data_IF_155946601092
#
_entry.id   IF_155946601092
#
_cell.length_a   1.000
_cell.length_b   1.000
_cell.length_c   1.000
_cell.angle_alpha   90.00
_cell.angle_beta   90.00
_cell.angle_gamma   90.00
#
_symmetry.space_group_name_H-M   'P 1'
#
loop_
_entity.id
_entity.type
_entity.pdbx_description
1 polymer ?
#
# COMPACT_ATOMS: atom_id res chain seq x y z
N UNK A 1 9.31 -38.50 -16.55
CA UNK A 1 9.99 -37.78 -15.90
C UNK A 1 9.43 -36.45 -15.33
N UNK A 2 8.55 -36.46 -14.23
CA UNK A 2 7.85 -35.17 -13.69
C UNK A 2 8.69 -34.12 -13.35
N UNK A 3 9.50 -33.66 -14.19
CA UNK A 3 10.15 -32.12 -13.77
C UNK A 3 9.40 -31.57 -12.72
N UNK A 4 10.03 -31.98 -10.66
CA UNK A 4 9.69 -30.99 -9.99
C UNK A 4 10.18 -29.61 -10.25
N UNK A 5 9.29 -28.40 -10.81
CA UNK A 5 9.44 -27.43 -10.71
C UNK A 5 10.03 -26.90 -9.03
N UNK A 6 10.96 -27.13 -8.46
CA UNK A 6 11.50 -26.28 -7.36
C UNK A 6 11.07 -25.00 -7.34
N UNK A 7 10.35 -24.19 -6.78
CA UNK A 7 10.38 -22.70 -6.86
C UNK A 7 12.08 -22.36 -6.04
N UNK A 8 12.37 -21.65 -6.70
CA UNK A 8 14.25 -21.16 -6.00
C UNK A 8 13.53 -20.30 -4.88
N UNK A 9 13.84 -20.74 -3.54
CA UNK A 9 13.73 -20.17 -2.75
C UNK A 9 15.12 -19.07 -1.72
N UNK A 10 14.97 -17.72 -2.60
CA UNK A 10 15.65 -16.64 -2.71
C UNK A 10 15.04 -15.62 -1.91
N UNK A 11 14.00 -15.61 -1.32
CA UNK A 11 13.49 -14.26 -0.63
C UNK A 11 14.07 -14.30 0.80
N UNK A 12 14.64 -13.29 1.16
CA UNK A 12 15.26 -13.09 2.76
C UNK A 12 13.65 -12.74 3.38
N UNK A 13 14.46 -12.95 4.93
CA UNK A 13 13.17 -12.83 5.76
C UNK A 13 13.12 -11.12 5.78
N UNK A 14 14.06 -10.28 5.73
CA UNK A 14 14.25 -8.94 5.12
C UNK A 14 13.35 -8.53 3.77
N UNK A 15 13.77 -9.23 2.99
CA UNK A 15 12.74 -9.17 1.70
C UNK A 15 11.10 -9.64 1.78
N UNK A 16 10.82 -10.51 2.72
CA UNK A 16 9.84 -10.80 2.69
C UNK A 16 9.15 -9.57 3.62
N UNK A 17 9.40 -8.95 4.68
CA UNK A 17 9.11 -8.32 5.35
C UNK A 17 8.92 -6.67 4.79
N UNK A 18 10.24 -6.62 3.86
CA UNK A 18 9.70 -5.35 3.10
C UNK A 18 8.74 -5.49 2.00
N UNK A 19 8.69 -6.90 1.54
CA UNK A 19 7.22 -6.84 0.51
C UNK A 19 6.19 -6.62 1.21
N UNK A 20 5.87 -6.88 2.61
CA UNK A 20 4.75 -6.83 3.30
C UNK A 20 4.26 -5.63 3.82
N UNK A 21 5.73 -4.64 4.34
CA UNK A 21 5.25 -3.29 4.73
C UNK A 21 5.35 -2.25 3.14
N UNK A 22 5.30 -3.06 2.52
CA UNK A 22 5.25 -1.83 1.07
C UNK A 22 3.86 -1.92 0.27
N UNK A 23 3.32 -3.30 0.55
CA UNK A 23 2.00 -3.70 0.02
C UNK A 23 1.19 -2.80 1.13
N UNK A 24 1.52 -2.22 2.54
CA UNK A 24 0.72 -2.12 3.44
C UNK A 24 0.66 -0.01 3.29
N UNK A 25 1.78 0.02 3.58
CA UNK A 25 2.13 1.43 3.45
C UNK A 25 2.19 1.86 2.46
N UNK A 26 2.83 1.51 0.72
CA UNK A 26 2.23 2.23 -0.31
C UNK A 26 2.23 3.77 -0.09
N UNK A 27 0.94 4.00 -1.10
CA UNK A 27 0.54 5.14 -0.96
C UNK A 27 -0.53 6.19 -0.47
N UNK A 28 -1.24 4.52 0.29
CA UNK A 28 -2.67 4.97 0.95
C UNK A 28 -2.31 5.52 2.19
N UNK A 29 -1.06 5.65 2.79
CA UNK A 29 -0.71 6.08 4.04
C UNK A 29 -0.46 7.54 3.91
N UNK A 30 -0.30 7.92 3.04
CA UNK A 30 -0.48 9.75 2.39
C UNK A 30 -1.69 10.04 1.91
N UNK A 31 -2.35 9.18 0.87
CA UNK A 31 -3.49 9.35 0.03
C UNK A 31 -4.56 9.52 1.14
N UNK A 32 -4.67 8.53 2.02
CA UNK A 32 -6.31 8.12 2.45
C UNK A 32 -6.59 9.41 3.63
N UNK A 33 -5.64 9.54 4.44
CA UNK A 33 -5.97 10.53 5.16
C UNK A 33 -6.22 12.24 4.48
N UNK A 34 -5.58 12.26 3.23
CA UNK A 34 -6.39 13.70 3.01
C UNK A 34 -7.25 13.36 2.12
N UNK A 35 -7.82 12.56 1.50
CA UNK A 35 -8.72 11.90 0.85
C UNK A 35 -10.05 11.92 1.91
N UNK A 36 -9.79 11.48 2.93
CA UNK A 36 -10.70 11.26 4.43
C UNK A 36 -11.48 12.85 4.83
N UNK A 37 -10.19 13.33 4.90
CA UNK A 37 -10.40 15.09 5.86
C UNK A 37 -11.25 15.80 4.85
N UNK A 38 -11.09 15.44 3.18
CA UNK A 38 -11.63 16.29 2.11
C UNK A 38 -13.24 15.87 1.65
N UNK A 39 -13.42 14.57 2.13
CA UNK A 39 -14.62 13.24 2.24
C UNK A 39 -15.65 13.89 3.18
N UNK A 40 -15.01 13.74 4.94
CA UNK A 40 -15.61 13.62 5.69
C UNK A 40 -14.77 14.89 6.75
N UNK A 41 -15.83 16.59 6.47
CA UNK A 41 -15.49 17.38 7.45
C UNK A 41 -15.32 17.00 8.87
N UNK A 42 -14.47 18.09 9.32
CA UNK A 42 -14.11 17.31 11.13
C UNK A 42 -13.53 16.02 11.80
N UNK A 43 -12.74 15.18 10.87
CA UNK A 43 -12.63 13.92 11.33
C UNK A 43 -11.35 13.95 11.61
N UNK A 44 -10.06 15.46 11.37
CA UNK A 44 -9.22 15.41 11.64
C UNK A 44 -8.66 15.02 13.10
N UNK A 45 -9.60 15.75 14.43
CA UNK A 45 -8.56 15.39 15.20
C UNK A 45 -9.14 14.04 15.79
N UNK A 46 -9.67 13.17 15.13
CA UNK A 46 -9.85 11.62 15.22
C UNK A 46 -9.14 10.77 14.52
N UNK A 47 -8.54 11.29 13.33
CA UNK A 47 -7.97 10.38 12.52
C UNK A 47 -6.89 9.45 13.17
N UNK A 48 -5.88 9.97 13.75
CA UNK A 48 -5.18 9.05 14.60
C UNK A 48 -6.01 7.83 15.45
N UNK A 49 -6.74 7.97 16.36
CA UNK A 49 -8.46 6.85 16.65
C UNK A 49 -9.03 5.77 15.94
N UNK A 50 -9.06 6.53 14.51
CA UNK A 50 -9.92 5.86 13.49
C UNK A 50 -8.78 4.94 13.14
N UNK A 51 -7.93 5.44 12.98
CA UNK A 51 -6.41 4.42 12.20
C UNK A 51 -6.30 3.21 13.32
N UNK A 52 -6.32 3.43 14.69
CA UNK A 52 -6.32 2.48 15.82
C UNK A 52 -7.42 1.76 15.94
N UNK A 53 -8.45 1.94 15.76
CA UNK A 53 -9.64 1.23 15.50
C UNK A 53 -9.70 0.29 14.12
N UNK A 54 -8.95 0.98 13.07
CA UNK A 54 -8.87 0.40 11.98
C UNK A 54 -8.18 -1.08 12.04
N UNK A 55 -7.24 -0.86 12.56
CA UNK A 55 -5.62 -1.80 13.02
C UNK A 55 -5.90 -2.83 13.87
N UNK A 56 -6.89 -2.72 14.35
CA UNK A 56 -7.55 -4.25 15.63
C UNK A 56 -8.07 -5.23 14.23
N UNK A 57 -8.78 -5.21 13.08
CA UNK A 57 -9.47 -6.35 12.46
C UNK A 57 -7.65 -7.10 11.69
N UNK A 58 -7.33 -5.90 11.51
CA UNK A 58 -6.26 -6.06 10.50
C UNK A 58 -5.24 -6.83 11.32
N UNK A 59 -4.47 -6.69 12.29
CA UNK A 59 -3.67 -7.03 13.33
C UNK A 59 -4.43 -9.00 13.33
N UNK A 60 -5.65 -8.85 13.76
CA UNK A 60 -6.42 -10.35 13.63
C UNK A 60 -6.36 -11.57 12.58
N UNK A 61 -6.53 -10.51 10.85
CA UNK A 61 -6.40 -11.04 10.20
C UNK A 61 -4.81 -11.40 9.88
N UNK A 62 -3.88 -10.44 10.33
CA UNK A 62 -2.54 -10.86 9.92
C UNK A 62 -2.24 -12.03 10.96
N UNK A 63 -2.31 -12.56 12.02
CA UNK A 63 -2.01 -13.28 13.09
C UNK A 63 -2.51 -14.51 11.71
N UNK A 64 -4.51 -14.97 11.97
CA UNK A 64 -4.71 -15.75 11.31
C UNK A 64 -3.62 -16.31 10.09
N UNK A 65 -3.39 -15.16 9.03
CA UNK A 65 -2.61 -15.47 7.80
C UNK A 65 -1.28 -16.29 8.27
N UNK A 66 -0.50 -15.58 9.29
CA UNK A 66 1.07 -16.33 10.05
C UNK A 66 0.26 -17.35 10.44
N UNK A 67 -0.50 -17.90 10.95
CA UNK A 67 -0.59 -19.17 11.39
C UNK A 67 -1.08 -20.24 10.32
N UNK A 68 -1.59 -19.96 9.46
CA UNK A 68 -2.17 -20.37 8.36
C UNK A 68 -0.75 -20.37 7.59
N UNK A 69 0.13 -19.94 7.10
CA UNK A 69 1.38 -19.90 6.41
C UNK A 69 1.89 -20.66 6.79
N UNK A 70 2.32 -20.65 8.80
CA UNK A 70 2.98 -21.56 8.68
C UNK A 70 2.11 -23.33 9.16
N UNK A 71 1.34 -23.53 8.95
CA UNK A 71 0.95 -24.64 8.75
C UNK A 71 0.85 -25.11 7.25
N UNK A 72 0.90 -24.29 5.71
CA UNK A 72 0.77 -24.85 4.67
C UNK A 72 2.17 -23.67 4.34
N UNK A 73 3.01 -24.12 4.32
CA UNK A 73 4.38 -23.17 3.52
C UNK A 73 4.47 -23.54 2.60
N UNK A 74 3.63 -22.72 1.26
CA UNK A 74 3.49 -23.16 -0.10
C UNK A 74 2.86 -21.81 -0.61
N UNK A 75 3.64 -21.61 -1.94
CA UNK A 75 2.89 -20.41 -2.68
C UNK A 75 1.44 -20.69 -3.43
N UNK A 76 0.84 -18.77 -3.01
CA UNK A 76 -0.57 -19.40 -3.33
C UNK A 76 -1.53 -19.03 -2.34
N UNK A 77 -1.37 -18.27 -0.97
CA UNK A 77 -1.87 -17.66 0.00
C UNK A 77 -2.93 -17.71 -0.21
N UNK A 78 -4.11 -17.15 0.23
CA UNK A 78 -5.56 -17.50 0.24
C UNK A 78 -5.90 -18.42 -0.50
N UNK A 79 -5.85 -19.11 -1.92
CA UNK A 79 -5.95 -20.05 -2.29
C UNK A 79 -5.81 -21.11 -2.19
N UNK A 80 -4.44 -21.41 -1.02
CA UNK A 80 -3.90 -22.70 -0.37
C UNK A 80 -5.05 -23.16 0.97
N UNK A 81 -5.37 -21.61 1.38
CA UNK A 81 -5.66 -21.89 2.53
C UNK A 81 -7.24 -22.05 1.97
N UNK A 82 -7.86 -21.12 1.77
CA UNK A 82 -9.67 -21.68 0.96
C UNK A 82 -9.71 -22.79 0.39
N UNK A 83 -9.03 -23.03 -0.63
CA UNK A 83 -9.20 -24.82 -1.03
C UNK A 83 -9.01 -25.55 0.01
N UNK A 84 -8.33 -25.74 0.94
CA UNK A 84 -8.10 -26.80 1.79
C UNK A 84 -8.37 -27.01 2.90
N UNK A 85 -8.78 -25.79 3.35
CA UNK A 85 -9.69 -25.51 4.65
C UNK A 85 -11.37 -25.71 4.57
N UNK A 86 -11.82 -25.69 3.32
CA UNK A 86 -13.07 -25.00 3.23
C UNK A 86 -13.71 -25.78 2.43
N UNK A 87 -12.87 -25.37 1.05
CA UNK A 87 -13.64 -26.15 -0.47
C UNK A 87 -12.61 -25.49 -1.64
N UNK A 88 -12.50 -26.47 -2.18
CA UNK A 88 -11.72 -25.22 -3.74
C UNK A 88 -12.12 -25.05 -4.61
N UNK A 89 -13.95 -24.56 -4.94
CA UNK A 89 -14.47 -23.47 -5.10
C UNK A 89 -14.04 -22.17 -3.92
N UNK A 90 -14.33 -21.92 -3.07
CA UNK A 90 -14.17 -21.05 -2.22
C UNK A 90 -12.26 -20.70 -2.37
N UNK A 91 -11.33 -21.66 -2.68
CA UNK A 91 -10.11 -21.25 -3.49
C UNK A 91 -9.88 -20.51 -4.45
N UNK A 92 -11.16 -20.94 -5.78
CA UNK A 92 -11.03 -20.06 -6.78
C UNK A 92 -11.63 -18.33 -6.19
N UNK A 93 -12.42 -18.76 -5.96
CA UNK A 93 -12.94 -17.51 -5.74
C UNK A 93 -12.12 -16.55 -5.21
N UNK A 94 -11.61 -16.89 -3.88
CA UNK A 94 -10.61 -16.06 -3.12
C UNK A 94 -9.78 -15.57 -4.13
N UNK A 95 -9.02 -16.42 -4.75
CA UNK A 95 -7.81 -16.13 -5.82
C UNK A 95 -8.17 -15.33 -7.19
N UNK A 96 -9.38 -15.48 -7.44
CA UNK A 96 -9.93 -14.58 -8.50
C UNK A 96 -10.19 -12.94 -8.18
N UNK A 97 -11.10 -13.06 -7.35
CA UNK A 97 -11.31 -11.92 -6.27
C UNK A 97 -9.62 -11.02 -6.14
N UNK A 98 -8.80 -11.45 -5.52
CA UNK A 98 -7.68 -11.18 -5.08
C UNK A 98 -6.84 -10.94 -6.50
N UNK A 99 -6.98 -11.37 -7.48
CA UNK A 99 -5.96 -11.26 -8.63
C UNK A 99 -6.78 -10.09 -9.96
N UNK A 100 -7.99 -9.65 -9.67
CA UNK A 100 -8.88 -8.89 -10.80
C UNK A 100 -8.77 -7.39 -10.00
N UNK A 101 -9.18 -7.59 -8.16
CA UNK A 101 -8.62 -6.43 -7.75
C UNK A 101 -7.42 -5.58 -7.58
N UNK A 102 -6.42 -6.40 -7.68
CA UNK A 102 -5.43 -5.74 -7.55
C UNK A 102 -4.82 -5.50 -8.75
N UNK A 103 -5.37 -6.32 -9.97
CA UNK A 103 -5.38 -5.76 -11.77
C UNK A 103 -6.03 -4.25 -11.65
N UNK A 104 -7.14 -4.02 -11.03
CA UNK A 104 -7.46 -2.38 -11.11
C UNK A 104 -6.63 -1.65 -10.57
N UNK A 105 -6.70 -2.20 -8.89
CA UNK A 105 -5.88 -1.30 -8.18
C UNK A 105 -4.38 -0.61 -8.89
N UNK A 106 -3.84 -1.38 -9.62
CA UNK A 106 -2.19 -0.77 -9.84
C UNK A 106 -2.70 -0.26 -11.25
N UNK A 107 -3.46 -0.49 -12.06
CA UNK A 107 -3.98 0.17 -13.24
C UNK A 107 -4.27 1.94 -12.62
N UNK A 108 -4.76 2.00 -11.43
CA UNK A 108 -5.35 3.59 -10.58
C UNK A 108 -4.09 3.67 -9.85
N UNK A 109 -3.47 3.09 -9.96
CA UNK A 109 -1.95 3.74 -8.93
C UNK A 109 -0.91 4.25 -9.98
N UNK A 110 -1.26 3.56 -10.71
CA UNK A 110 -0.17 3.79 -11.97
C UNK A 110 -0.66 5.30 -12.89
N UNK A 111 -1.67 5.74 -12.49
CA UNK A 111 -2.39 6.57 -13.67
C UNK A 111 -2.51 7.98 -12.47
N UNK A 112 -2.64 7.83 -11.08
CA UNK A 112 -2.82 8.59 -10.18
C UNK A 112 -1.41 9.15 -9.66
N UNK A 113 -0.13 8.13 -10.02
CA UNK A 113 1.26 8.92 -9.87
C UNK A 113 1.73 10.06 -10.51
N UNK A 114 0.88 10.21 -11.63
CA UNK A 114 1.41 11.23 -12.85
C UNK A 114 1.16 12.54 -12.14
N UNK A 115 -0.20 13.05 -11.41
CA UNK A 115 -0.56 13.96 -11.02
C UNK A 115 0.15 14.61 -9.90
N UNK A 116 1.21 13.58 -9.33
CA UNK A 116 2.23 13.91 -8.12
C UNK A 116 3.19 14.72 -8.72
N UNK A 117 3.99 14.35 -10.13
CA UNK A 117 5.03 14.77 -10.78
C UNK A 117 4.54 16.16 -10.74
N UNK A 118 3.15 16.41 -11.58
CA UNK A 118 2.60 17.73 -11.82
C UNK A 118 2.59 19.03 -10.59
N UNK A 119 2.50 18.07 -9.12
CA UNK A 119 2.75 19.00 -7.99
C UNK A 119 3.82 19.32 -7.71
N UNK A 120 4.82 18.37 -7.88
CA UNK A 120 6.02 18.66 -7.44
C UNK A 120 6.69 19.80 -8.58
N UNK A 121 6.31 19.68 -9.61
CA UNK A 121 6.25 20.80 -10.74
C UNK A 121 6.12 22.43 -10.71
N UNK A 122 5.07 22.26 -9.99
CA UNK A 122 4.23 23.50 -9.17
C UNK A 122 4.59 23.99 -8.19
N UNK A 123 5.21 23.02 -7.43
CA UNK A 123 6.29 23.21 -6.31
C UNK A 123 7.13 24.32 -6.19
N UNK A 124 7.47 23.60 -7.58
CA UNK A 124 9.11 24.26 -7.98
C UNK A 124 8.59 25.59 -9.83
N UNK A 125 7.43 25.85 -9.53
CA UNK A 125 7.29 26.88 -10.90
C UNK A 125 7.86 26.27 -11.95
N UNK A 126 7.90 24.71 -12.31
CA UNK A 126 8.04 24.78 -13.58
C UNK A 126 6.83 24.73 -14.50
N UNK A 127 6.86 25.75 -15.51
CA UNK A 127 5.26 26.26 -15.71
C UNK A 127 5.28 25.00 -17.02
N UNK A 128 6.38 24.75 -17.86
CA UNK A 128 6.21 24.04 -18.91
C UNK A 128 6.26 23.00 -19.00
N UNK A 129 6.25 22.20 -17.56
CA UNK A 129 6.24 20.99 -17.33
C UNK A 129 4.60 21.15 -16.07
N UNK A 130 4.34 21.29 -16.08
CA UNK A 130 2.98 21.45 -15.58
C UNK A 130 2.17 21.48 -16.54
N UNK A 131 2.01 22.25 -17.88
CA UNK A 131 1.03 21.64 -19.06
C UNK A 131 1.38 20.56 -19.42
N UNK A 132 2.76 19.98 -19.89
CA UNK A 132 3.04 18.85 -19.98
C UNK A 132 2.36 17.74 -18.99
N UNK A 133 2.36 17.59 -17.67
CA UNK A 133 1.68 16.99 -16.84
C UNK A 133 -0.07 16.58 -16.79
N UNK A 134 0.01 17.77 -17.36
CA UNK A 134 -2.01 18.37 -17.71
C UNK A 134 -2.55 17.40 -18.68
N UNK A 135 -1.93 17.44 -19.77
CA UNK A 135 -2.20 16.50 -21.25
C UNK A 135 -2.53 15.38 -20.71
N UNK A 136 -3.62 15.02 -20.90
CA UNK A 136 -4.42 13.49 -20.81
C UNK A 136 -3.93 12.27 -21.70
N UNK A 137 -3.06 12.59 -22.56
CA UNK A 137 -2.47 11.77 -23.18
C UNK A 137 -1.04 11.46 -22.54
N UNK A 138 -0.82 12.16 -22.18
CA UNK A 138 0.83 12.37 -21.41
C UNK A 138 0.60 11.57 -19.92
N UNK A 139 -0.67 11.67 -19.39
CA UNK A 139 -0.66 11.13 -18.38
C UNK A 139 -1.22 9.57 -18.64
N UNK A 140 -1.71 9.16 -19.48
CA UNK A 140 -2.23 8.03 -20.27
C UNK A 140 -0.77 7.03 -19.95
N UNK A 141 0.08 7.95 -21.43
CA UNK A 141 1.25 7.49 -21.71
C UNK A 141 2.53 7.13 -20.89
N UNK A 142 2.40 8.02 -20.01
CA UNK A 142 3.77 7.79 -18.23
C UNK A 142 3.01 7.43 -17.72
N UNK A 143 1.40 7.10 -17.33
CA UNK A 143 0.91 6.04 -16.51
C UNK A 143 1.28 4.57 -17.01
N UNK A 144 1.36 4.01 -18.40
CA UNK A 144 1.47 3.00 -18.62
C UNK A 144 2.82 2.88 -18.87
N UNK A 145 4.07 3.53 -18.89
CA UNK A 145 4.92 3.55 -19.56
C UNK A 145 5.99 3.14 -17.50
N UNK A 146 5.15 3.75 -16.63
CA UNK A 146 5.19 3.57 -15.52
C UNK A 146 5.38 1.82 -15.28
N UNK A 147 3.65 1.44 -15.18
CA UNK A 147 3.89 0.36 -15.21
C UNK A 147 4.24 -0.70 -15.66
N UNK A 148 4.90 -0.46 -17.53
CA UNK A 148 5.77 -1.43 -17.80
C UNK A 148 7.08 -1.55 -16.84
N UNK A 149 7.16 -0.44 -16.43
CA UNK A 149 8.69 -0.41 -15.80
C UNK A 149 8.56 -1.19 -14.53
N UNK A 150 7.36 -1.90 -13.68
CA UNK A 150 7.00 -2.25 -12.52
C UNK A 150 7.27 -3.35 -13.14
N UNK A 151 6.80 -4.25 -14.52
CA UNK A 151 6.57 -5.19 -14.84
C UNK A 151 8.00 -5.62 -15.43
N UNK A 152 8.88 -4.93 -15.69
CA UNK A 152 10.35 -4.93 -16.69
C UNK A 152 10.79 -5.55 -15.03
N UNK A 153 10.83 -4.89 -13.85
CA UNK A 153 11.83 -5.04 -12.82
C UNK A 153 11.13 -6.15 -12.64
N UNK A 154 9.99 -6.62 -12.62
CA UNK A 154 9.84 -8.31 -11.87
C UNK A 154 10.04 -9.23 -13.03
N UNK A 155 10.03 -8.80 -13.88
CA UNK A 155 11.13 -10.08 -15.32
C UNK A 155 12.56 -10.17 -15.18
N UNK A 156 13.01 -9.23 -14.65
CA UNK A 156 14.61 -9.34 -14.07
C UNK A 156 14.91 -10.08 -12.95
N UNK A 157 13.93 -11.00 -11.81
CA UNK A 157 13.61 -12.09 -11.25
C UNK A 157 13.56 -11.09 -10.13
N UNK A 158 13.26 -12.19 -8.90
CA UNK A 158 13.15 -12.21 -7.85
C UNK A 158 14.47 -11.34 -6.96
N UNK A 159 15.58 -11.48 -7.53
CA UNK A 159 16.81 -10.67 -6.63
C UNK A 159 16.86 -9.11 -6.95
N UNK A 160 16.37 -8.78 -8.39
CA UNK A 160 16.14 -7.72 -8.69
C UNK A 160 15.13 -6.87 -8.22
N UNK A 161 14.02 -7.22 -7.96
CA UNK A 161 12.02 -7.56 -7.00
C UNK A 161 12.46 -6.87 -5.62
N UNK A 162 13.35 -7.74 -5.25
CA UNK A 162 13.77 -7.70 -4.05
C UNK A 162 14.51 -6.22 -3.48
N UNK A 163 15.75 -5.97 -3.93
CA UNK A 163 16.84 -5.02 -4.06
C UNK A 163 15.90 -3.44 -4.14
N UNK A 164 15.12 -3.54 -5.13
CA UNK A 164 14.19 -2.58 -5.76
C UNK A 164 13.16 -2.28 -4.78
N UNK A 165 12.36 -3.41 -3.75
CA UNK A 165 11.78 -3.23 -2.96
C UNK A 165 12.55 -2.42 -1.30
N UNK A 166 13.15 -3.22 -1.36
CA UNK A 166 13.73 -2.58 0.19
C UNK A 166 14.57 -1.10 0.05
N UNK A 167 14.80 -0.51 -1.35
CA UNK A 167 15.46 0.69 -1.82
C UNK A 167 14.54 1.55 -1.40
N UNK A 168 13.08 1.17 -2.10
CA UNK A 168 11.78 2.11 -2.04
C UNK A 168 10.93 2.28 -0.62
N UNK A 169 11.37 1.26 0.36
CA UNK A 169 11.00 0.89 1.74
C UNK A 169 11.49 2.24 2.39
N UNK A 170 12.69 1.79 2.29
CA UNK A 170 13.98 3.15 3.07
C UNK A 170 13.60 4.68 2.67
N UNK A 171 13.14 4.55 1.54
CA UNK A 171 13.09 6.10 1.24
C UNK A 171 11.80 6.20 1.52
N UNK A 172 10.74 5.36 1.45
CA UNK A 172 9.62 5.87 1.97
C UNK A 172 9.75 5.93 3.57
N UNK A 173 10.33 5.25 4.14
CA UNK A 173 10.53 5.58 5.54
C UNK A 173 11.12 7.15 6.01
N UNK A 174 12.36 7.32 5.02
CA UNK A 174 13.08 8.91 5.21
C UNK A 174 11.69 10.18 5.02
N UNK A 175 11.16 9.45 3.91
CA UNK A 175 9.86 10.69 3.74
C UNK A 175 9.17 10.71 4.72
N UNK A 176 8.55 9.64 5.36
CA UNK A 176 7.81 9.69 6.15
C UNK A 176 8.54 10.48 7.64
N UNK A 177 9.83 10.32 7.66
CA UNK A 177 10.59 10.63 9.01
C UNK A 177 10.35 12.18 8.91
N UNK A 178 10.65 12.50 7.76
CA UNK A 178 10.58 14.37 7.53
C UNK A 178 9.18 14.79 7.26
N UNK A 179 8.42 14.10 7.00
CA UNK A 179 6.77 14.74 7.53
C UNK A 179 6.42 14.63 8.72
N UNK A 180 6.95 13.46 9.85
CA UNK A 180 7.05 13.51 11.34
C UNK A 180 7.56 14.72 12.10
N UNK A 181 9.08 14.85 11.48
CA UNK A 181 9.55 15.91 11.97
C UNK A 181 8.85 17.90 11.39
N UNK A 182 8.22 17.16 10.64
CA UNK A 182 8.17 18.92 10.36
C UNK A 182 6.11 18.82 11.09
N UNK A 183 5.81 17.91 11.31
CA UNK A 183 4.78 17.88 12.21
C UNK A 183 5.10 18.19 13.65
N UNK A 184 6.23 18.32 14.12
CA UNK A 184 6.53 18.88 15.57
C UNK A 184 6.89 20.12 15.59
N UNK A 185 7.39 20.24 14.39
CA UNK A 185 8.38 21.61 14.15
C UNK A 185 7.33 23.11 13.71
N UNK A 186 6.43 22.87 12.70
CA UNK A 186 5.28 23.56 12.59
C UNK A 186 3.87 23.43 13.36
N UNK A 187 3.43 24.38 13.44
CA UNK A 187 1.99 24.26 14.25
C UNK A 187 1.10 24.19 13.12
N UNK A 188 -0.09 24.30 13.73
CA UNK A 188 -1.43 24.13 12.58
C UNK A 188 -1.40 25.44 11.92
N UNK A 189 -1.11 26.68 12.84
CA UNK A 189 -1.58 28.12 12.90
C UNK A 189 -0.44 28.57 11.25
N UNK A 190 0.90 28.18 11.39
CA UNK A 190 1.51 27.88 10.60
C UNK A 190 1.37 27.25 9.08
N UNK A 191 1.15 26.47 9.43
CA UNK A 191 0.26 25.60 7.94
C UNK A 191 -1.07 26.59 7.35
N UNK A 192 -1.93 26.88 8.54
CA UNK A 192 -2.90 27.73 7.94
C UNK A 192 -2.39 28.94 6.95
N UNK A 193 -1.33 29.75 7.61
CA UNK A 193 -0.91 30.78 7.39
C UNK A 193 -0.04 30.60 5.87
N UNK A 194 0.92 29.70 6.22
CA UNK A 194 1.10 28.82 4.56
C UNK A 194 0.28 28.92 3.53
N UNK A 195 -0.56 27.92 3.55
CA UNK A 195 -1.21 27.86 2.41
C UNK A 195 -2.19 29.32 1.98
N UNK A 196 -2.51 30.10 3.05
CA UNK A 196 -3.23 31.43 2.81
C UNK A 196 -2.48 31.99 1.70
N UNK A 197 -0.70 32.09 2.43
CA UNK A 197 0.04 33.22 1.34
C UNK A 197 0.82 32.33 0.00
N UNK A 198 0.47 31.30 -0.04
CA UNK A 198 0.81 30.56 -1.04
C UNK A 198 -0.25 30.42 -2.07
N UNK A 199 -1.46 29.89 -1.64
CA UNK A 199 -2.70 29.76 -2.44
C UNK A 199 -3.64 31.07 -2.15
N UNK A 200 -3.30 31.78 -1.76
CA UNK A 200 -4.99 32.72 -1.30
C UNK A 200 -6.16 31.86 -0.81
N UNK A 201 -6.01 30.44 -0.18
CA UNK A 201 -7.59 29.83 0.91
C UNK A 201 -7.39 30.09 1.99
N UNK A 202 -8.28 30.06 2.83
CA UNK A 202 -9.00 30.01 3.96
C UNK A 202 -9.21 29.26 4.15
N UNK A 203 -8.16 28.05 5.15
CA UNK A 203 -8.50 26.97 5.64
C UNK A 203 -9.17 28.02 7.16
N UNK A 204 -10.67 27.63 7.22
CA UNK A 204 -11.52 27.50 8.35
C UNK A 204 -11.53 26.29 9.31
N UNK A 205 -10.75 26.44 10.34
CA UNK A 205 -10.94 25.33 11.23
C UNK A 205 -11.93 24.74 11.21
N UNK A 206 -12.36 23.26 10.89
CA UNK A 206 -13.56 22.44 10.67
C UNK A 206 -13.28 21.64 12.20
N UNK A 207 -13.44 22.48 13.62
CA UNK A 207 -13.96 22.08 14.38
C UNK A 207 -15.14 21.04 14.78
N UNK A 208 -15.32 20.29 13.83
CA UNK A 208 -16.44 18.92 13.84
C UNK A 208 -16.44 18.50 15.04
N UNK A 209 -18.10 18.58 15.84
CA UNK A 209 -18.39 17.93 17.04
C UNK A 209 -18.06 16.43 16.37
N UNK A 210 -17.79 15.10 17.18
CA UNK A 210 -17.50 14.39 17.37
C UNK A 210 -18.83 13.27 16.98
N UNK A 211 -18.94 12.74 15.73
CA UNK A 211 -19.67 11.98 15.42
C UNK A 211 -19.35 10.36 15.16
N UNK A 212 -20.18 9.79 15.72
CA UNK A 212 -19.69 8.15 16.07
C UNK A 212 -20.02 7.37 14.31
N UNK A 213 -21.14 8.19 13.60
CA UNK A 213 -21.52 7.02 12.48
C UNK A 213 -19.91 7.61 11.45
N UNK A 214 -19.58 9.17 11.60
CA UNK A 214 -18.55 9.27 10.50
C UNK A 214 -17.41 8.79 11.24
N UNK A 215 -17.36 8.79 12.43
CA UNK A 215 -16.04 7.97 12.84
C UNK A 215 -15.84 6.42 12.75
N UNK A 216 -16.65 5.94 12.36
CA UNK A 216 -16.84 4.41 12.13
C UNK A 216 -16.67 4.26 10.65
N UNK A 217 -17.50 5.43 9.97
CA UNK A 217 -17.29 5.21 8.57
C UNK A 217 -15.91 5.12 8.08
N UNK A 218 -15.08 6.31 8.88
CA UNK A 218 -13.76 6.83 8.78
C UNK A 218 -12.49 5.37 8.78
N UNK A 219 -13.00 4.80 10.23
CA UNK A 219 -12.34 3.41 10.35
C UNK A 219 -12.64 2.61 9.23
N UNK A 220 -13.41 2.58 8.81
CA UNK A 220 -13.73 1.01 7.79
C UNK A 220 -13.00 1.54 6.34
N UNK A 221 -12.79 2.84 5.97
CA UNK A 221 -12.35 3.34 4.57
C UNK A 221 -10.44 3.03 5.45
N UNK A 222 -9.92 3.57 6.37
CA UNK A 222 -9.00 3.90 7.05
C UNK A 222 -8.31 1.76 6.92
N UNK A 223 -9.37 0.81 6.85
CA UNK A 223 -9.03 -0.63 6.93
C UNK A 223 -8.22 -1.02 5.75
N UNK A 224 -8.73 -0.14 4.52
CA UNK A 224 -7.84 -0.90 3.26
C UNK A 224 -6.49 0.11 2.95
N UNK A 225 -6.30 0.62 4.21
CA UNK A 225 -4.68 0.84 4.16
C UNK A 225 -3.85 0.04 4.82
N UNK A 226 -4.50 -0.75 5.47
CA UNK A 226 -3.86 -2.10 5.90
C UNK A 226 -4.06 -3.39 5.01
N UNK A 227 -4.78 -3.51 3.75
CA UNK A 227 -4.88 -4.06 2.81
C UNK A 227 -3.39 -4.88 2.18
N UNK A 228 -2.77 -5.70 2.16
CA UNK A 228 -1.56 -6.15 1.80
C UNK A 228 -0.85 -7.07 2.59
N UNK A 229 -0.87 -7.36 4.21
CA UNK A 229 -0.39 -8.13 4.87
C UNK A 229 -0.27 -9.72 4.32
N UNK A 230 -1.66 -10.03 3.27
CA UNK A 230 -1.62 -11.28 2.57
C UNK A 230 -0.67 -11.42 1.49
N UNK A 231 0.13 -10.70 0.81
CA UNK A 231 1.18 -10.51 0.43
C UNK A 231 2.42 -11.61 0.62
N UNK A 232 2.95 -11.26 1.74
CA UNK A 232 3.52 -12.04 2.26
C UNK A 232 3.54 -13.70 2.55
N UNK A 233 2.25 -13.95 2.28
CA UNK A 233 1.65 -15.39 2.92
C UNK A 233 1.78 -15.66 0.90
N UNK A 234 1.37 -15.05 0.10
CA UNK A 234 1.73 -15.57 -1.39
C UNK A 234 3.07 -15.94 -1.93
N UNK A 235 3.87 -15.18 -1.38
CA UNK A 235 5.53 -15.42 -1.68
C UNK A 235 6.03 -16.04 -0.77
N UNK A 236 5.52 -16.91 0.51
CA UNK A 236 5.74 -18.35 1.35
C UNK A 236 6.39 -19.38 0.62
N UNK A 237 6.13 -19.82 -0.62
CA UNK A 237 7.10 -20.59 -1.27
C UNK A 237 8.44 -20.37 -1.73
N UNK A 238 8.73 -19.60 -1.71
CA UNK A 238 10.06 -18.70 -2.29
C UNK A 238 10.59 -18.31 -1.21
N UNK A 239 10.54 -18.66 0.05
CA UNK A 239 11.71 -18.20 1.44
C UNK A 239 12.22 -18.93 1.55
N UNK A 240 13.15 -18.06 2.24
CA UNK A 240 14.76 -19.08 2.11
C UNK A 240 14.70 -19.70 3.57
N UNK A 241 13.89 -19.61 4.43
CA UNK A 241 13.81 -20.59 5.71
C UNK A 241 12.54 -21.27 5.96
N UNK A 242 12.42 -22.45 5.54
CA UNK A 242 11.01 -23.37 5.78
C UNK A 242 10.76 -23.51 7.38
N UNK A 243 9.58 -22.96 7.92
CA UNK A 243 9.38 -22.89 8.89
C UNK A 243 9.51 -24.22 9.87
N UNK A 244 9.85 -25.53 9.39
CA UNK A 244 10.18 -26.34 10.28
C UNK A 244 10.90 -27.78 8.89
N UNK A 245 11.90 -28.29 9.00
CA UNK A 245 12.52 -29.20 8.60
C UNK A 245 11.37 -30.19 7.69
N UNK A 246 10.79 -30.17 6.45
CA UNK A 246 9.84 -32.10 6.56
C UNK A 246 10.24 -33.06 7.07
N UNK A 247 9.18 -32.97 8.46
CA UNK A 247 9.04 -34.77 8.75
C UNK A 247 8.09 -35.26 7.23
N UNK A 248 9.23 -35.88 6.20
CA UNK A 248 8.79 -36.81 5.25
C UNK A 248 7.92 -38.14 6.08
N UNK A 249 6.63 -37.70 5.95
CA UNK A 249 5.59 -38.86 6.15
C UNK A 249 4.82 -39.10 4.70
#
# INVERSE_FOLDING_TARGET
MEQKTTLSRNITVAGLVATGISSMIGASIYIVPFMLQKNIPGIGPYLLPAFFVASIPAVFAALTYAILASAMPRAGGSYVYASRSIHPYWGFIASFAQWFGLSIVIGVVSYMVVPFFRDVCAAMNWIYLIQFFENSNTKLFLSLALLWLCIGVNIFGVKTYQLTIIGLVIITFILASIVIVAGFIYSEEDFIQGVLNKDGIVITHLQGKFNWQQFISASGILFASFIGFDSIAQAGGEAELPAHPQTEL
#
